data_IF_192835145867
#
_entry.id   IF_192835145867
#
_cell.length_a   1.000
_cell.length_b   1.000
_cell.length_c   1.000
_cell.angle_alpha   90.00
_cell.angle_beta   90.00
_cell.angle_gamma   90.00
#
_symmetry.space_group_name_H-M   'P 1'
#
loop_
_entity.id
_entity.type
_entity.pdbx_description
1 polymer ?
#
# COMPACT_ATOMS: atom_id res chain seq x y z
N UNK A 1 27.58 1.77 1.04
CA UNK A 1 27.23 -0.02 1.23
C UNK A 1 26.12 -0.67 0.80
N UNK A 2 25.99 -1.99 0.26
CA UNK A 2 25.21 -2.56 -0.02
C UNK A 2 23.91 -2.63 1.01
N UNK A 3 22.42 -2.46 0.19
CA UNK A 3 21.50 -2.29 1.27
C UNK A 3 20.54 -3.66 1.19
N UNK A 4 19.88 -3.49 2.00
CA UNK A 4 19.27 -4.82 2.02
C UNK A 4 18.27 -5.78 1.00
N UNK A 5 18.02 -4.96 0.10
CA UNK A 5 18.28 -5.77 -1.59
C UNK A 5 19.42 -6.79 -1.51
N UNK A 6 20.40 -6.22 -1.80
CA UNK A 6 21.70 -7.44 -1.81
C UNK A 6 21.41 -8.44 -0.74
N UNK A 7 21.41 -7.85 0.53
CA UNK A 7 21.42 -8.86 1.25
C UNK A 7 19.86 -10.14 1.44
N UNK A 8 18.71 -9.71 0.97
CA UNK A 8 17.81 -10.59 0.67
C UNK A 8 17.96 -11.43 -0.75
N UNK A 9 18.68 -10.82 -1.41
CA UNK A 9 19.23 -11.64 -2.98
C UNK A 9 20.19 -12.40 -2.34
N UNK A 10 21.07 -12.51 -1.22
CA UNK A 10 22.06 -13.70 -1.04
C UNK A 10 21.40 -14.56 -0.15
N UNK A 11 20.68 -14.37 0.70
CA UNK A 11 19.44 -15.31 1.83
C UNK A 11 19.02 -16.21 1.03
N UNK A 12 18.04 -16.02 0.58
CA UNK A 12 17.55 -16.28 -0.82
C UNK A 12 18.36 -17.18 -1.89
N UNK A 13 19.25 -16.88 -2.02
CA UNK A 13 20.19 -17.57 -3.20
C UNK A 13 19.73 -17.09 -4.48
N UNK A 14 19.14 -16.08 -5.14
CA UNK A 14 19.41 -15.41 -6.34
C UNK A 14 20.44 -15.57 -7.06
N UNK A 15 19.79 -15.32 -8.46
CA UNK A 15 21.28 -15.70 -9.28
C UNK A 15 22.20 -13.81 -8.92
N UNK A 16 23.29 -13.51 -8.93
CA UNK A 16 23.80 -12.59 -8.70
C UNK A 16 23.62 -11.67 -10.30
N UNK A 17 22.94 -11.86 -11.41
CA UNK A 17 22.76 -11.13 -11.95
C UNK A 17 21.30 -10.57 -12.25
N UNK A 18 20.39 -10.78 -10.71
CA UNK A 18 19.35 -9.99 -10.48
C UNK A 18 19.35 -8.31 -10.96
N UNK A 19 18.62 -8.11 -11.29
CA UNK A 19 18.50 -6.68 -11.83
C UNK A 19 17.85 -5.84 -9.77
N UNK A 20 18.16 -4.93 -9.07
CA UNK A 20 18.18 -4.63 -8.29
C UNK A 20 17.34 -3.31 -8.11
N UNK A 21 16.55 -3.18 -7.17
CA UNK A 21 16.21 -1.49 -6.79
C UNK A 21 15.75 -1.61 -5.83
N UNK A 22 16.62 -0.71 -4.96
CA UNK A 22 16.48 -0.86 -3.56
C UNK A 22 15.71 0.63 -3.50
N UNK A 23 14.32 0.50 -2.27
CA UNK A 23 13.47 1.92 -1.96
C UNK A 23 14.20 1.65 -0.13
N UNK A 24 15.10 2.96 -0.07
CA UNK A 24 14.64 3.34 1.35
C UNK A 24 13.91 4.61 1.77
N UNK A 25 13.42 4.81 3.10
CA UNK A 25 13.28 6.24 3.27
C UNK A 25 11.96 6.97 2.26
N UNK A 26 11.06 6.25 1.80
CA UNK A 26 9.63 5.93 1.30
C UNK A 26 8.67 6.57 2.34
N UNK A 27 8.41 5.52 2.86
CA UNK A 27 7.48 5.43 4.20
C UNK A 27 6.19 4.82 3.54
N UNK A 28 5.08 5.34 4.19
CA UNK A 28 3.73 4.44 3.96
C UNK A 28 3.28 4.21 2.81
N UNK A 29 3.39 5.16 2.21
CA UNK A 29 2.95 4.89 0.87
C UNK A 29 3.27 3.74 -0.70
N UNK A 30 4.84 3.48 0.05
CA UNK A 30 5.84 2.74 -0.67
C UNK A 30 4.97 1.58 -1.26
N UNK A 31 4.19 0.81 -0.27
CA UNK A 31 3.53 -0.26 -1.36
C UNK A 31 2.78 -0.26 -2.30
N UNK A 32 2.23 1.18 -2.78
CA UNK A 32 1.49 1.36 -4.36
C UNK A 32 3.19 1.66 -4.95
N UNK A 33 3.92 2.21 -4.31
CA UNK A 33 5.27 2.75 -5.28
C UNK A 33 5.78 1.53 -5.77
N UNK A 34 6.06 0.44 -4.91
CA UNK A 34 6.73 -0.92 -5.48
C UNK A 34 5.78 -1.54 -6.35
N UNK A 35 4.26 -1.76 -6.77
CA UNK A 35 3.71 -2.33 -7.26
C UNK A 35 3.92 -1.39 -8.72
N UNK A 36 3.92 -0.02 -8.76
CA UNK A 36 3.92 1.17 -10.09
C UNK A 36 5.37 0.48 -10.45
N UNK A 37 6.53 0.47 -9.64
CA UNK A 37 7.84 0.17 -10.53
C UNK A 37 7.39 -1.42 -10.62
N UNK A 38 7.16 -2.05 -10.55
CA UNK A 38 6.86 -3.26 -10.42
C UNK A 38 6.34 -3.39 -12.34
N UNK A 39 5.47 -3.22 -12.11
CA UNK A 39 4.24 -3.12 -13.51
C UNK A 39 4.90 -2.49 -14.63
N UNK A 40 6.02 -1.46 -14.27
CA UNK A 40 6.78 -0.88 -15.40
C UNK A 40 8.10 -1.94 -15.82
N UNK A 41 8.97 -2.73 -14.96
CA UNK A 41 9.93 -3.38 -15.07
C UNK A 41 9.38 -4.74 -15.79
N UNK A 42 8.15 -5.63 -15.06
CA UNK A 42 7.27 -6.61 -15.85
C UNK A 42 6.96 -6.30 -17.10
N UNK A 43 6.26 -5.19 -17.13
CA UNK A 43 5.47 -4.96 -18.69
C UNK A 43 6.31 -4.67 -19.26
N UNK A 44 8.04 -4.21 -19.34
CA UNK A 44 8.38 -3.41 -20.29
C UNK A 44 9.91 -4.86 -20.52
N UNK A 45 9.87 -5.99 -20.14
CA UNK A 45 10.99 -7.00 -19.81
C UNK A 45 9.99 -8.02 -20.18
N UNK A 46 10.20 -9.09 -21.24
CA UNK A 46 9.51 -10.00 -21.76
C UNK A 46 9.98 -11.32 -20.54
N UNK A 47 9.35 -11.97 -20.29
CA UNK A 47 9.51 -13.16 -19.07
C UNK A 47 10.21 -12.65 -18.27
N UNK A 48 10.27 -11.57 -17.23
CA UNK A 48 10.85 -11.17 -16.20
C UNK A 48 9.63 -11.54 -15.36
N UNK A 49 10.11 -11.73 -14.02
CA UNK A 49 9.48 -11.91 -12.98
C UNK A 49 9.94 -11.11 -11.82
N UNK A 50 9.51 -10.34 -11.31
CA UNK A 50 10.03 -9.05 -10.38
C UNK A 50 9.45 -9.59 -8.96
N UNK A 51 10.61 -9.99 -7.80
CA UNK A 51 10.19 -10.08 -6.46
C UNK A 51 10.16 -8.83 -6.29
N UNK A 52 8.93 -8.02 -5.48
CA UNK A 52 8.81 -7.01 -5.20
C UNK A 52 8.54 -7.17 -3.36
N UNK A 53 9.38 -6.64 -2.62
CA UNK A 53 9.55 -6.87 -0.97
C UNK A 53 9.29 -5.50 -0.25
N UNK A 54 8.43 -5.40 0.35
CA UNK A 54 8.19 -5.07 1.57
C UNK A 54 8.59 -5.28 2.84
N UNK A 55 9.18 -4.33 3.80
CA UNK A 55 9.40 -5.06 5.56
C UNK A 55 10.06 -3.88 5.98
N UNK A 56 9.55 -3.89 7.39
CA UNK A 56 9.28 -2.72 8.38
C UNK A 56 9.25 -3.31 9.44
N UNK A 57 10.39 -2.51 10.48
CA UNK A 57 10.47 -2.92 11.17
C UNK A 57 10.98 -1.49 12.66
N UNK A 58 9.49 -1.27 13.50
CA UNK A 58 9.59 -0.42 14.43
C UNK A 58 11.12 -0.18 14.85
N UNK A 59 11.90 -0.96 15.46
CA UNK A 59 12.95 -0.52 16.31
C UNK A 59 13.81 0.39 15.81
N UNK A 60 13.54 0.95 14.31
CA UNK A 60 14.20 2.28 13.75
C UNK A 60 13.59 3.56 14.71
N UNK A 61 12.01 3.40 14.87
CA UNK A 61 11.15 4.33 15.66
C UNK A 61 10.56 4.42 17.07
N UNK A 62 11.13 3.21 17.78
CA UNK A 62 10.32 3.05 19.07
C UNK A 62 11.36 3.93 19.86
N UNK A 63 10.88 4.89 21.15
CA UNK A 63 11.21 5.17 22.00
C UNK A 63 10.44 5.60 22.90
N UNK A 64 10.87 6.00 23.98
CA UNK A 64 10.07 6.94 25.50
C UNK A 64 8.75 7.92 25.43
N UNK A 65 8.22 7.52 25.89
CA UNK A 65 7.12 8.83 26.09
C UNK A 65 7.12 9.97 26.19
N UNK A 66 6.72 11.18 25.89
CA UNK A 66 7.11 12.88 25.91
C UNK A 66 6.00 13.65 25.90
N UNK A 67 5.45 14.37 26.50
CA UNK A 67 4.26 15.02 27.00
C UNK A 67 4.63 16.45 25.60
N UNK A 68 5.91 16.90 25.33
CA UNK A 68 5.72 17.71 24.21
C UNK A 68 5.66 17.11 23.32
N UNK A 69 5.68 16.07 22.68
CA UNK A 69 5.79 15.26 21.33
C UNK A 69 4.59 13.85 21.78
N UNK A 70 2.94 14.44 21.81
CA UNK A 70 2.01 13.97 21.55
C UNK A 70 2.02 12.98 20.08
N UNK A 71 2.15 13.48 19.16
CA UNK A 71 2.20 12.96 17.44
C UNK A 71 3.37 11.85 17.61
N UNK A 72 4.54 11.86 18.26
CA UNK A 72 5.18 10.67 18.55
C UNK A 72 4.44 9.43 18.95
N UNK A 73 3.27 9.73 20.43
CA UNK A 73 2.78 8.59 20.93
C UNK A 73 1.45 8.05 20.08
N UNK A 74 1.11 8.47 19.06
CA UNK A 74 0.22 8.09 18.32
C UNK A 74 1.32 6.66 17.32
N UNK A 75 2.19 7.14 17.07
CA UNK A 75 3.48 6.84 15.87
C UNK A 75 3.48 5.13 16.92
N UNK A 76 4.29 5.64 18.47
CA UNK A 76 4.21 4.51 19.10
C UNK A 76 3.00 3.55 19.12
N UNK A 77 1.51 3.88 19.22
CA UNK A 77 0.39 3.10 19.51
C UNK A 77 0.17 2.21 18.04
N UNK A 78 0.70 3.32 17.41
CA UNK A 78 0.30 2.33 15.86
C UNK A 78 0.52 1.36 14.91
N UNK A 79 2.26 1.69 14.75
CA UNK A 79 3.10 0.98 14.42
C UNK A 79 3.20 -0.17 14.61
N UNK A 80 3.56 -1.34 13.72
CA UNK A 80 3.71 -2.43 13.78
C UNK A 80 5.04 -3.19 12.67
N UNK A 81 5.04 -4.45 13.12
CA UNK A 81 6.60 -5.10 12.17
C UNK A 81 5.53 -5.75 10.94
N UNK A 82 6.76 -5.60 10.19
CA UNK A 82 5.52 -6.77 9.17
C UNK A 82 6.95 -6.82 8.13
N UNK A 83 6.60 -7.87 7.07
CA UNK A 83 7.23 -8.07 5.39
C UNK A 83 6.24 -8.46 4.98
N UNK A 84 5.99 -8.28 3.55
CA UNK A 84 4.65 -8.33 2.67
C UNK A 84 6.14 -8.61 1.41
N UNK A 85 5.67 -10.03 0.56
CA UNK A 85 6.17 -9.92 -0.82
C UNK A 85 5.14 -10.47 -1.49
N UNK A 86 5.71 -9.94 -3.02
CA UNK A 86 4.60 -10.98 -4.15
C UNK A 86 6.14 -10.90 -5.04
N UNK A 87 5.22 -11.78 -6.24
CA UNK A 87 5.95 -11.88 -7.52
C UNK A 87 5.01 -11.35 -8.71
N UNK A 88 5.59 -10.02 -8.96
CA UNK A 88 5.05 -9.77 -10.02
C UNK A 88 5.54 -10.02 -12.17
N UNK A 89 4.49 -10.25 -12.80
CA UNK A 89 4.89 -10.51 -14.29
C UNK A 89 4.44 -11.00 -15.50
N UNK A 90 4.27 -10.19 -16.43
CA UNK A 90 3.06 -9.86 -17.71
C UNK A 90 3.68 -11.34 -17.86
N UNK A 91 2.33 -11.85 -19.04
CA UNK A 91 2.35 -13.18 -20.27
C UNK A 91 2.53 -14.32 -18.85
N UNK A 92 1.64 -14.54 -17.95
CA UNK A 92 1.31 -15.41 -17.25
C UNK A 92 1.53 -17.04 -18.00
N UNK A 93 2.20 -18.17 -17.53
CA UNK A 93 2.50 -19.63 -17.91
C UNK A 93 1.30 -19.87 -17.59
N UNK A 94 0.39 -20.76 -18.98
CA UNK A 94 -0.80 -20.95 -18.63
C UNK A 94 -0.45 -22.44 -17.43
N UNK A 95 -1.83 -23.20 -16.39
CA UNK A 95 -1.18 -24.20 -15.83
C UNK A 95 -0.19 -24.02 -14.94
N UNK A 96 0.49 -23.24 -14.90
CA UNK A 96 1.88 -23.15 -14.48
C UNK A 96 1.84 -22.11 -13.71
N UNK A 97 1.51 -21.25 -13.85
CA UNK A 97 1.12 -19.68 -12.95
C UNK A 97 -0.65 -18.96 -13.04
N UNK A 98 -0.78 -18.93 -11.77
CA UNK A 98 -2.30 -18.43 -11.51
C UNK A 98 -2.32 -17.01 -11.49
N UNK A 99 -2.35 -15.69 -12.09
CA UNK A 99 -2.23 -14.68 -11.67
C UNK A 99 -3.51 -14.65 -10.59
N UNK A 100 -2.93 -13.27 -9.66
CA UNK A 100 -4.45 -13.11 -8.38
C UNK A 100 -5.00 -11.64 -8.92
N UNK A 101 -4.13 -10.91 -8.89
CA UNK A 101 -4.78 -9.25 -9.69
C UNK A 101 -3.91 -8.86 -10.57
N UNK A 102 -4.50 -7.82 -11.56
CA UNK A 102 -3.65 -7.78 -12.81
C UNK A 102 -3.22 -5.89 -12.53
N UNK A 103 -2.28 -5.40 -12.21
CA UNK A 103 -1.86 -3.91 -12.33
C UNK A 103 -2.15 -3.09 -13.88
N UNK A 104 -3.18 -2.60 -13.65
CA UNK A 104 -3.31 -1.56 -14.99
C UNK A 104 -3.34 -0.53 -14.78
N UNK A 105 -2.92 0.23 -14.11
CA UNK A 105 -3.05 1.95 -13.93
C UNK A 105 -2.60 2.25 -12.57
N UNK A 106 -1.36 2.97 -12.64
CA UNK A 106 -0.80 3.69 -11.09
C UNK A 106 -0.47 5.17 -11.86
N UNK A 107 -0.39 6.07 -10.58
CA UNK A 107 -0.35 7.21 -10.63
C UNK A 107 0.10 7.67 -9.23
N UNK A 108 0.86 8.45 -8.82
CA UNK A 108 1.28 9.48 -7.97
C UNK A 108 0.87 10.95 -7.98
N UNK A 109 0.27 11.48 -6.40
CA UNK A 109 0.01 12.58 -6.42
C UNK A 109 0.77 13.24 -5.34
N UNK A 110 1.05 14.67 -5.44
CA UNK A 110 1.11 15.40 -3.55
C UNK A 110 0.19 16.17 -3.77
N UNK A 111 -0.55 16.19 -2.10
CA UNK A 111 -1.60 16.85 -1.81
C UNK A 111 -1.65 18.28 -2.09
N UNK A 112 -2.26 19.14 -2.49
CA UNK A 112 -1.63 20.53 -2.30
C UNK A 112 -1.98 20.85 -0.80
N UNK A 113 -1.22 22.18 -0.52
CA UNK A 113 -0.94 22.56 1.03
C UNK A 113 -0.53 21.82 2.14
N UNK A 114 -0.03 20.49 1.85
CA UNK A 114 -0.05 19.37 3.05
C UNK A 114 2.07 19.16 3.32
N UNK A 115 2.60 19.94 3.34
CA UNK A 115 3.83 20.55 3.46
C UNK A 115 4.14 20.26 5.12
N UNK A 116 4.44 19.42 5.42
CA UNK A 116 5.04 18.61 6.85
C UNK A 116 4.00 18.04 7.34
N UNK A 117 2.66 17.64 6.95
CA UNK A 117 1.61 17.09 7.32
C UNK A 117 2.09 15.79 7.96
N UNK A 118 3.19 14.74 7.02
CA UNK A 118 3.95 13.63 7.78
C UNK A 118 5.17 14.21 7.64
N UNK A 119 6.31 14.02 8.31
CA UNK A 119 7.18 14.05 8.27
C UNK A 119 8.21 12.79 8.76
N UNK A 120 9.67 12.26 8.64
CA UNK A 120 10.29 11.16 8.70
C UNK A 120 11.79 11.92 8.98
N UNK A 121 12.37 12.18 9.99
CA UNK A 121 13.83 12.69 10.15
C UNK A 121 14.53 11.23 10.97
N UNK A 122 15.41 10.63 9.63
CA UNK A 122 16.76 10.32 10.76
C UNK A 122 17.96 10.45 11.31
N UNK A 123 18.12 10.56 12.56
CA UNK A 123 19.18 11.13 13.39
C UNK A 123 19.52 10.53 14.42
N UNK A 124 20.83 11.09 15.05
CA UNK A 124 21.21 10.03 16.18
C UNK A 124 20.97 9.44 17.24
N UNK A 125 18.85 9.93 17.25
CA UNK A 125 17.99 9.21 18.00
C UNK A 125 17.35 8.70 17.22
N UNK A 126 18.06 8.26 16.30
CA UNK A 126 16.42 7.02 15.44
C UNK A 126 15.99 7.97 14.24
N UNK A 127 15.16 7.18 14.05
CA UNK A 127 14.16 8.01 12.95
C UNK A 127 12.49 8.53 14.08
N UNK A 128 12.92 9.43 13.90
CA UNK A 128 11.57 10.53 14.23
C UNK A 128 10.43 11.40 13.15
N UNK A 129 9.20 11.00 13.83
CA UNK A 129 7.62 11.27 12.91
C UNK A 129 7.08 12.33 13.73
N UNK A 130 6.99 13.53 12.81
CA UNK A 130 6.03 14.67 12.80
C UNK A 130 4.57 14.02 12.25
N UNK A 131 3.57 13.66 12.70
CA UNK A 131 2.22 13.77 12.10
C UNK A 131 1.11 14.98 12.53
N UNK A 132 0.92 15.74 11.56
CA UNK A 132 -0.12 16.77 12.11
C UNK A 132 -1.75 16.12 11.93
N UNK A 133 -2.42 16.59 12.63
CA UNK A 133 -3.73 15.81 13.46
C UNK A 133 -4.52 15.83 12.23
N UNK A 134 -4.55 16.83 11.18
CA UNK A 134 -5.23 17.06 10.01
C UNK A 134 -5.38 16.47 8.73
N UNK A 135 -4.08 15.22 8.83
CA UNK A 135 -3.62 14.14 8.20
C UNK A 135 -5.27 13.73 7.77
N UNK A 136 -5.91 12.93 8.32
CA UNK A 136 -7.30 11.94 7.94
C UNK A 136 -7.86 13.48 6.67
N UNK A 137 -8.45 14.52 6.98
CA UNK A 137 -8.85 15.31 6.26
C UNK A 137 -7.94 15.97 4.90
N UNK A 138 -6.98 16.16 5.13
CA UNK A 138 -6.19 16.27 3.86
C UNK A 138 -6.18 15.11 2.98
N UNK A 139 -6.24 13.98 3.40
CA UNK A 139 -6.12 12.90 2.52
C UNK A 139 -8.03 12.51 2.01
N UNK A 140 -9.09 12.58 3.22
CA UNK A 140 -9.88 12.86 2.44
C UNK A 140 -11.12 14.09 1.52
N UNK A 141 -10.47 15.35 1.56
CA UNK A 141 -10.89 16.18 0.64
C UNK A 141 -10.23 15.97 -1.06
N UNK A 142 -9.02 15.34 -0.81
CA UNK A 142 -8.21 15.08 -2.12
C UNK A 142 -8.39 13.86 -2.75
N UNK A 143 -8.88 12.58 -2.24
CA UNK A 143 -9.26 10.80 -2.63
C UNK A 143 -9.69 11.05 -3.76
N UNK A 144 -11.17 12.07 -3.92
CA UNK A 144 -11.93 11.77 -4.83
C UNK A 144 -11.46 12.02 -6.37
N UNK A 145 -10.35 13.40 -6.39
CA UNK A 145 -9.85 13.56 -7.58
C UNK A 145 -9.11 12.05 -8.16
N UNK A 146 -8.63 11.73 -7.02
CA UNK A 146 -7.29 10.32 -7.52
C UNK A 146 -8.10 9.32 -8.03
N UNK A 147 -9.79 9.35 -7.63
CA UNK A 147 -10.57 8.54 -8.06
C UNK A 147 -10.97 8.71 -9.45
N UNK A 148 -11.62 9.79 -10.02
CA UNK A 148 -12.14 10.18 -10.91
C UNK A 148 -10.71 10.64 -11.53
N UNK A 149 -9.54 10.98 -11.68
CA UNK A 149 -8.82 11.11 -12.39
C UNK A 149 -7.68 9.57 -12.98
N UNK A 150 -8.04 8.32 -12.35
CA UNK A 150 -8.10 6.85 -12.58
C UNK A 150 -9.34 6.37 -13.35
N UNK A 151 -10.01 6.56 -12.37
CA UNK A 151 -11.52 5.54 -13.18
C UNK A 151 -11.99 6.69 -14.27
N UNK A 152 -11.87 7.70 -14.81
CA UNK A 152 -13.10 7.81 -15.75
C UNK A 152 -12.37 7.82 -17.18
N UNK A 153 -11.05 7.18 -17.34
CA UNK A 153 -11.22 6.50 -18.44
C UNK A 153 -11.84 5.22 -18.88
N UNK A 154 -12.16 4.49 -17.76
CA UNK A 154 -12.53 3.00 -17.63
C UNK A 154 -14.25 3.92 -17.61
N UNK A 155 -14.84 4.49 -17.16
CA UNK A 155 -16.05 5.15 -17.45
C UNK A 155 -16.98 4.61 -15.96
N UNK A 156 -15.68 4.17 -14.97
CA UNK A 156 -16.54 4.15 -13.65
C UNK A 156 -16.19 5.46 -12.47
N UNK A 157 -17.42 5.56 -12.07
CA UNK A 157 -18.10 6.29 -11.20
C UNK A 157 -18.81 6.14 -9.57
N UNK A 158 -18.79 4.74 -9.49
CA UNK A 158 -19.80 3.82 -8.43
C UNK A 158 -18.85 3.62 -7.70
N UNK A 159 -18.28 4.33 -6.30
CA UNK A 159 -17.16 3.92 -5.85
C UNK A 159 -17.64 2.70 -4.94
N UNK A 160 -18.79 2.22 -4.89
CA UNK A 160 -18.84 1.29 -4.11
C UNK A 160 -19.03 -0.06 -4.91
N UNK A 161 -18.83 0.12 -6.31
CA UNK A 161 -18.72 -0.95 -7.25
C UNK A 161 -17.45 -1.61 -7.36
N UNK A 162 -16.26 -0.58 -6.95
CA UNK A 162 -15.03 -1.37 -6.86
C UNK A 162 -14.47 -2.36 -5.57
N UNK A 163 -13.12 -3.27 -5.63
CA UNK A 163 -13.04 -3.32 -4.35
C UNK A 163 -12.05 -2.59 -4.17
N UNK A 164 -11.27 -2.76 -2.47
CA UNK A 164 -11.30 -1.10 -1.88
C UNK A 164 -9.66 -2.02 -1.19
N UNK A 165 -8.41 -1.61 -1.49
CA UNK A 165 -6.74 -2.13 -0.60
C UNK A 165 -6.54 -0.45 -0.17
N UNK A 166 -7.01 0.29 0.64
CA UNK A 166 -6.25 1.71 1.28
C UNK A 166 -5.34 1.02 2.41
N UNK A 167 -4.10 2.10 2.18
CA UNK A 167 -3.05 1.81 3.26
C UNK A 167 -3.84 1.97 4.90
N UNK A 168 -3.60 1.62 5.72
CA UNK A 168 -4.51 1.96 6.91
C UNK A 168 -3.43 2.76 7.67
N UNK A 169 -2.98 3.70 7.41
CA UNK A 169 -2.38 4.83 8.05
C UNK A 169 -2.94 4.89 9.51
N UNK A 170 -3.96 5.20 9.82
CA UNK A 170 -4.51 5.03 11.21
C UNK A 170 -6.18 4.86 11.24
N UNK A 171 -7.06 4.57 12.02
CA UNK A 171 -8.64 4.13 11.92
C UNK A 171 -9.31 5.52 11.56
N UNK A 172 -8.88 6.87 11.73
CA UNK A 172 -9.70 8.06 11.32
C UNK A 172 -9.36 8.32 9.85
N UNK A 173 -8.58 7.58 9.07
CA UNK A 173 -7.66 7.98 7.65
C UNK A 173 -9.15 6.81 6.76
N UNK A 174 -9.23 5.99 7.53
CA UNK A 174 -10.58 5.09 6.99
C UNK A 174 -11.61 5.40 7.00
N UNK A 175 -11.67 6.24 8.00
CA UNK A 175 -13.29 6.45 8.56
C UNK A 175 -13.64 7.96 7.85
N UNK A 176 -12.68 8.76 7.58
CA UNK A 176 -13.09 9.61 6.94
C UNK A 176 -13.12 9.45 5.07
N UNK A 177 -12.35 8.75 4.83
CA UNK A 177 -12.36 8.22 3.33
C UNK A 177 -13.94 7.58 3.46
N UNK A 178 -14.13 6.57 3.96
CA UNK A 178 -15.66 5.98 4.25
C UNK A 178 -16.77 6.84 4.26
N UNK A 179 -16.61 8.11 5.02
CA UNK A 179 -17.57 8.94 4.94
C UNK A 179 -17.68 9.63 3.79
N UNK A 180 -16.36 10.25 3.12
CA UNK A 180 -16.76 11.27 2.22
C UNK A 180 -16.87 10.84 0.85
N UNK A 181 -16.87 9.49 0.70
CA UNK A 181 -17.27 9.08 -0.53
C UNK A 181 -18.33 7.61 -0.37
N UNK A 182 -18.81 8.23 0.65
CA UNK A 182 -20.35 7.44 0.86
C UNK A 182 -19.84 5.74 0.81
N UNK A 183 -18.64 5.13 1.05
CA UNK A 183 -18.63 4.14 0.79
C UNK A 183 -19.43 2.93 1.77
N UNK A 184 -19.44 1.93 1.33
CA UNK A 184 -20.56 0.83 2.21
C UNK A 184 -19.43 0.46 3.25
N UNK A 185 -19.95 -0.11 4.16
CA UNK A 185 -19.02 -0.56 5.76
C UNK A 185 -18.22 -1.45 5.07
N UNK A 186 -18.55 -3.08 4.72
CA UNK A 186 -17.82 -3.40 3.88
C UNK A 186 -16.60 -3.20 2.75
N UNK A 187 -16.60 -2.24 2.26
CA UNK A 187 -15.46 -1.72 1.38
C UNK A 187 -14.04 -1.92 2.09
N UNK A 188 -13.98 -1.06 3.45
CA UNK A 188 -12.61 -1.00 3.94
C UNK A 188 -12.68 -2.46 4.77
N UNK A 189 -13.96 -3.00 5.01
CA UNK A 189 -13.57 -4.46 5.79
C UNK A 189 -12.16 -5.24 6.25
N UNK A 190 -11.56 -5.25 4.88
CA UNK A 190 -10.04 -5.96 4.39
C UNK A 190 -8.91 -5.29 5.21
N UNK A 191 -9.13 -3.69 4.18
CA UNK A 191 -7.87 -2.41 5.34
C UNK A 191 -8.30 -2.63 7.02
N UNK A 192 -9.45 -2.52 7.39
CA UNK A 192 -9.68 -2.56 8.80
C UNK A 192 -9.11 -3.75 9.68
N UNK A 193 -9.59 -5.23 8.57
CA UNK A 193 -8.77 -6.52 9.51
C UNK A 193 -7.31 -6.61 9.58
N UNK A 194 -6.82 -5.48 8.64
CA UNK A 194 -5.35 -6.31 8.72
C UNK A 194 -4.74 -5.05 9.92
N UNK A 195 -5.31 -3.90 9.54
CA UNK A 195 -5.20 -2.59 10.90
C UNK A 195 -5.82 -3.43 12.41
N UNK A 196 -5.92 -4.03 12.80
CA UNK A 196 -6.41 -4.68 13.30
C UNK A 196 -5.57 -5.53 14.11
N UNK A 197 -5.11 -6.73 13.40
CA UNK A 197 -4.37 -7.44 13.96
C UNK A 197 -2.85 -7.56 13.45
N UNK A 198 -2.38 -6.61 12.91
CA UNK A 198 -1.12 -6.33 12.62
C UNK A 198 -0.99 -4.44 12.81
N UNK A 199 -1.75 -4.05 13.13
CA UNK A 199 -1.33 -2.34 13.11
C UNK A 199 -0.78 -1.82 11.97
N UNK A 200 -0.18 -0.72 11.92
CA UNK A 200 0.09 -0.07 10.84
C UNK A 200 1.52 -0.18 10.41
N UNK A 201 2.10 -1.59 9.64
CA UNK A 201 3.30 -2.03 9.08
C UNK A 201 3.73 -1.36 7.84
N UNK A 202 3.54 0.29 7.94
CA UNK A 202 4.00 1.20 6.89
C UNK A 202 4.09 0.46 5.77
N UNK A 203 4.47 0.43 4.32
CA UNK A 203 4.68 0.23 3.08
C UNK A 203 3.76 -1.61 3.07
N UNK A 204 3.78 -2.34 4.01
CA UNK A 204 3.62 -4.09 3.89
C UNK A 204 2.04 -3.89 3.75
N UNK A 205 1.56 -3.06 4.70
CA UNK A 205 0.17 -2.96 4.91
C UNK A 205 -1.12 -3.31 3.86
N UNK A 206 -0.87 -2.76 2.40
CA UNK A 206 -1.31 -2.77 1.30
C UNK A 206 -1.43 -4.22 0.69
N UNK A 207 0.22 -4.61 0.85
CA UNK A 207 0.23 -6.26 0.43
C UNK A 207 -0.47 -6.98 1.32
N UNK A 208 -0.18 -6.95 2.60
CA UNK A 208 -1.45 -7.87 3.60
C UNK A 208 -3.21 -7.81 3.23
N UNK A 209 -3.40 -6.80 3.12
CA UNK A 209 -4.47 -6.14 2.13
C UNK A 209 -5.43 -7.13 1.15
N UNK A 210 -4.54 -7.11 0.10
CA UNK A 210 -4.35 -7.82 -0.90
C UNK A 210 -4.62 -9.64 -0.55
N UNK A 211 -3.59 -9.96 -0.10
CA UNK A 211 -3.52 -11.25 0.47
C UNK A 211 -5.03 -11.55 1.44
N UNK A 212 -5.20 -10.65 2.64
CA UNK A 212 -6.56 -10.60 3.26
C UNK A 212 -7.90 -10.75 2.25
N UNK A 213 -7.96 -10.28 1.22
CA UNK A 213 -8.97 -9.98 0.15
C UNK A 213 -9.29 -11.12 -0.73
N UNK A 214 -7.91 -11.88 -1.15
CA UNK A 214 -7.94 -12.69 -1.83
C UNK A 214 -8.52 -14.03 -1.14
N UNK A 215 -7.39 -14.30 -0.04
CA UNK A 215 -8.01 -15.67 0.75
C UNK A 215 -9.35 -15.15 1.38
N UNK A 216 -10.37 -14.50 1.53
CA UNK A 216 -11.59 -13.88 2.26
C UNK A 216 -12.72 -14.24 1.11
N UNK A 217 -12.20 -14.08 -0.08
CA UNK A 217 -12.85 -14.51 -1.02
C UNK A 217 -13.27 -15.51 -1.72
N UNK A 218 -11.95 -16.13 -1.20
CA UNK A 218 -11.74 -17.60 -1.96
C UNK A 218 -12.76 -18.63 -0.90
N UNK A 219 -12.72 -18.40 0.84
CA UNK A 219 -13.50 -18.45 1.52
C UNK A 219 -14.38 -18.47 1.57
N UNK A 220 -15.41 -17.40 0.92
CA UNK A 220 -16.36 -17.30 1.19
C UNK A 220 -17.14 -17.24 -0.09
N UNK A 221 -16.87 -18.12 -1.18
CA UNK A 221 -16.79 -18.38 -2.46
C UNK A 221 -17.39 -17.36 -3.69
N UNK A 222 -16.79 -16.09 -3.21
CA UNK A 222 -17.10 -14.65 -4.30
C UNK A 222 -16.45 -15.68 -5.85
N UNK A 223 -16.99 -14.70 -6.69
CA UNK A 223 -16.64 -15.13 -8.29
C UNK A 223 -15.21 -14.77 -8.28
N UNK A 224 -15.03 -13.21 -7.62
CA UNK A 224 -13.40 -13.15 -8.17
C UNK A 224 -12.58 -12.64 -6.88
N UNK A 225 -10.99 -12.74 -7.05
CA UNK A 225 -10.58 -12.35 -6.14
C UNK A 225 -10.49 -11.45 -5.13
N UNK A 226 -11.52 -10.06 -5.96
CA UNK A 226 -11.61 -8.70 -5.33
C UNK A 226 -13.36 -8.81 -4.70
N UNK A 227 -13.65 -9.82 -4.19
CA UNK A 227 -14.91 -9.86 -3.48
C UNK A 227 -16.20 -9.49 -4.42
N UNK A 228 -15.57 -10.42 -5.40
CA UNK A 228 -16.77 -10.61 -6.59
C UNK A 228 -16.97 -9.33 -7.61
N UNK A 229 -16.13 -8.50 -7.35
CA UNK A 229 -16.16 -7.65 -7.96
C UNK A 229 -15.43 -7.41 -9.18
N UNK A 230 -14.90 -6.82 -10.35
CA UNK A 230 -14.02 -6.79 -11.19
C UNK A 230 -12.64 -5.62 -11.23
N UNK A 231 -13.40 -4.58 -11.16
CA UNK A 231 -12.25 -3.61 -10.85
C UNK A 231 -11.78 -3.04 -9.02
N UNK A 232 -10.92 -2.37 -8.81
CA UNK A 232 -10.79 -2.27 -7.81
C UNK A 232 -9.70 -1.41 -7.49
N UNK A 233 -9.26 -0.72 -6.70
CA UNK A 233 -8.29 0.24 -6.05
C UNK A 233 -7.65 0.36 -5.06
N UNK A 234 -6.43 0.29 -5.11
CA UNK A 234 -5.44 0.36 -3.75
C UNK A 234 -4.89 1.76 -3.65
N UNK A 235 -4.45 2.25 -2.47
CA UNK A 235 -4.23 3.65 -2.31
C UNK A 235 -3.25 3.59 -0.84
N UNK A 236 -1.76 3.89 -1.52
CA UNK A 236 -0.79 4.56 -0.64
C UNK A 236 -0.57 5.71 0.14
N UNK A 237 -1.11 5.95 1.43
CA UNK A 237 -0.84 7.34 1.81
C UNK A 237 0.81 7.62 2.61
N UNK A 238 1.61 8.81 2.64
CA UNK A 238 2.70 9.14 3.24
C UNK A 238 3.53 10.02 3.35
N UNK A 239 4.28 10.32 3.41
CA UNK A 239 5.41 11.74 3.40
C UNK A 239 4.90 12.37 2.04
N UNK A 240 4.86 13.85 2.43
CA UNK A 240 4.47 14.64 1.40
C UNK A 240 3.41 15.93 0.98
N UNK A 241 2.52 15.46 1.73
CA UNK A 241 1.23 14.15 1.69
C UNK A 241 1.32 13.96 0.50
N UNK A 242 1.89 12.45 0.30
CA UNK A 242 1.73 11.81 -1.19
C UNK A 242 0.42 10.79 -1.06
N UNK A 243 0.00 10.78 -2.12
CA UNK A 243 -0.97 9.89 -2.64
C UNK A 243 -0.42 8.72 -3.77
N UNK A 244 -0.44 7.80 -3.61
CA UNK A 244 -0.02 6.26 -4.50
C UNK A 244 -1.61 5.66 -4.84
N UNK A 245 -2.04 5.98 -6.20
CA UNK A 245 -3.38 5.36 -6.99
C UNK A 245 -2.88 4.25 -7.51
N UNK A 246 -3.38 2.69 -7.55
CA UNK A 246 -3.20 2.05 -8.26
C UNK A 246 -4.30 1.34 -8.31
N UNK A 247 -4.40 1.07 -9.41
CA UNK A 247 -5.43 0.52 -10.54
C UNK A 247 -5.64 -0.98 -10.79
N UNK A 248 -6.45 -1.77 -10.03
CA UNK A 248 -6.35 -3.25 -10.19
C UNK A 248 -7.80 -4.19 -10.87
N UNK A 249 -7.78 -5.05 -11.68
CA UNK A 249 -8.04 -5.86 -11.99
C UNK A 249 -8.50 -7.27 -11.75
N UNK A 250 -9.40 -8.14 -10.99
CA UNK A 250 -9.67 -8.81 -9.56
C UNK A 250 -9.23 -10.30 -11.04
N UNK A 251 -9.26 -11.37 -10.78
CA UNK A 251 -9.41 -12.60 -11.38
C UNK A 251 -10.43 -13.35 -10.92
N UNK A 252 -10.99 -14.51 -11.81
CA UNK A 252 -11.78 -15.08 -11.39
C UNK A 252 -10.89 -16.48 -10.59
N UNK A 253 -12.12 -16.78 -9.14
CA UNK A 253 -11.47 -17.88 -8.54
C UNK A 253 -11.75 -19.10 -9.24
#
# INVERSE_FOLDING_TARGET
>A
MPGADYQLTKLLGLRPSVKRCMMYQQGCFAGGTVLRLAKDLAENNRGARVLAVCSEITAVTFRGPSDSHLDSLVGQALFGDGAGAVIVGSDPIPEVEKPIFELVYTAQTIVPNSEGAIDGHLREVGLTFHLLKDVPGLVSKNIEKCLDDAFRPLGISDWNSLFWAAHPGGPAILDQIEAKLELKEEKLRASRHVLAEYGNMSSACVLFILDEMRKKSAADGCATTGEGLDWGVLFGFGPGLTVETVVLHSVAL
#
